data_IF_811547529445
#
_entry.id   IF_811547529445
#
_cell.length_a   1.000
_cell.length_b   1.000
_cell.length_c   1.000
_cell.angle_alpha   90.00
_cell.angle_beta   90.00
_cell.angle_gamma   90.00
#
_symmetry.space_group_name_H-M   'P 1'
#
loop_
_entity.id
_entity.type
_entity.pdbx_description
1 polymer ?
#
# COMPACT_ATOMS: atom_id res chain seq x y z
N UNK A 1 8.29 -21.02 -2.67
CA UNK A 1 7.41 -21.51 -3.81
C UNK A 1 5.94 -20.44 -3.73
N UNK A 2 5.33 -20.41 -3.99
CA UNK A 2 4.05 -19.30 -4.13
C UNK A 2 3.17 -20.24 -3.65
N UNK A 3 2.05 -19.60 -3.09
CA UNK A 3 1.07 -20.21 -2.57
C UNK A 3 -0.28 -20.29 -3.76
N UNK A 4 -0.52 -21.51 -4.10
CA UNK A 4 -1.89 -21.38 -5.34
C UNK A 4 -2.81 -21.00 -4.42
N UNK A 5 -3.59 -20.64 -3.29
CA UNK A 5 -4.27 -19.99 -3.03
C UNK A 5 -4.47 -18.51 -3.41
N UNK A 6 -3.05 -17.94 -2.99
CA UNK A 6 -2.73 -16.36 -3.27
C UNK A 6 -2.87 -16.12 -4.79
N UNK A 7 -2.37 -16.80 -5.79
CA UNK A 7 -2.81 -16.85 -7.01
C UNK A 7 -4.22 -16.79 -7.40
N UNK A 8 -5.19 -17.86 -7.01
CA UNK A 8 -6.75 -17.61 -7.33
C UNK A 8 -6.92 -16.73 -6.77
N UNK A 9 -6.91 -15.77 -5.35
CA UNK A 9 -7.58 -15.11 -4.78
C UNK A 9 -6.96 -13.85 -5.80
N UNK A 10 -6.26 -13.70 -6.57
CA UNK A 10 -5.87 -12.43 -6.93
C UNK A 10 -6.21 -12.31 -8.80
N UNK A 11 -6.06 -13.36 -8.67
CA UNK A 11 -6.98 -13.93 -10.57
C UNK A 11 -8.56 -13.97 -10.57
N UNK A 12 -9.21 -14.47 -9.62
CA UNK A 12 -10.61 -14.27 -9.09
C UNK A 12 -11.07 -12.86 -8.90
N UNK A 13 -10.38 -11.96 -8.37
CA UNK A 13 -10.53 -10.12 -8.16
C UNK A 13 -9.86 -9.52 -9.43
N UNK A 14 -9.85 -9.97 -10.48
CA UNK A 14 -8.92 -9.85 -11.52
C UNK A 14 -7.66 -8.39 -11.37
N UNK A 15 -6.66 -9.04 -10.25
CA UNK A 15 -5.91 -7.89 -9.64
C UNK A 15 -4.36 -8.04 -10.89
N UNK A 16 -3.82 -6.82 -10.27
CA UNK A 16 -2.60 -6.67 -11.20
C UNK A 16 -1.53 -7.77 -10.54
N UNK A 17 -0.33 -8.77 -10.73
CA UNK A 17 0.21 -9.73 -9.81
C UNK A 17 1.16 -9.61 -10.57
N UNK A 18 2.26 -9.38 -9.98
CA UNK A 18 3.70 -8.96 -9.99
C UNK A 18 4.72 -9.90 -9.01
N UNK A 19 4.95 -11.28 -9.46
CA UNK A 19 5.70 -12.16 -8.21
C UNK A 19 4.84 -12.50 -7.36
N UNK A 20 5.43 -12.47 -5.96
CA UNK A 20 4.47 -12.43 -4.71
C UNK A 20 3.62 -11.29 -4.50
N UNK A 21 3.57 -10.17 -5.03
CA UNK A 21 2.93 -9.12 -4.70
C UNK A 21 1.68 -8.87 -5.76
N UNK A 22 0.51 -8.25 -4.96
CA UNK A 22 -0.46 -8.03 -6.19
C UNK A 22 -1.08 -6.73 -5.46
N UNK A 23 -1.81 -6.39 -7.03
CA UNK A 23 -2.51 -4.57 -6.37
C UNK A 23 -3.62 -4.73 -7.07
N UNK A 24 -4.22 -3.91 -6.26
CA UNK A 24 -5.54 -3.94 -6.57
C UNK A 24 -6.68 -2.99 -5.67
N UNK A 25 -8.05 -3.00 -5.56
CA UNK A 25 -8.83 -2.17 -4.81
C UNK A 25 -10.02 -3.08 -4.29
N UNK A 26 -10.34 -2.26 -3.19
CA UNK A 26 -11.47 -2.62 -2.38
C UNK A 26 -12.22 -1.82 -1.51
N UNK A 27 -13.26 -1.33 -1.81
CA UNK A 27 -14.10 -0.68 -0.92
C UNK A 27 -13.78 0.75 -1.48
N UNK A 28 -13.12 0.96 -2.40
CA UNK A 28 -12.49 2.12 -2.91
C UNK A 28 -11.30 2.99 -2.80
N UNK A 29 -10.25 1.63 -1.43
CA UNK A 29 -8.94 1.64 -1.72
C UNK A 29 -7.97 0.80 -1.84
N UNK A 30 -6.73 1.75 -2.33
CA UNK A 30 -6.00 0.96 -2.73
C UNK A 30 -5.34 0.06 -1.99
N UNK A 31 -4.71 -1.23 -2.33
CA UNK A 31 -4.65 -2.43 -1.74
C UNK A 31 -3.19 -3.09 -2.55
N UNK A 32 -2.24 -3.28 -1.73
CA UNK A 32 -1.03 -4.08 -2.18
C UNK A 32 -1.21 -5.14 -1.10
N UNK A 33 -0.53 -6.18 -1.77
CA UNK A 33 -0.92 -7.61 -1.12
C UNK A 33 0.60 -7.81 -0.62
N UNK A 34 1.56 -8.60 -0.08
CA UNK A 34 2.41 -9.74 -0.48
C UNK A 34 2.71 -10.83 0.40
N UNK A 35 2.66 -11.85 -0.31
CA UNK A 35 2.63 -12.80 0.30
C UNK A 35 3.96 -13.45 0.12
N UNK A 36 4.44 -13.68 1.51
CA UNK A 36 5.54 -14.03 2.57
C UNK A 36 5.65 -15.44 2.24
N UNK A 37 5.97 -16.37 3.16
CA UNK A 37 6.33 -17.62 3.30
C UNK A 37 4.88 -18.23 4.53
N UNK A 38 5.13 -17.50 5.54
CA UNK A 38 3.76 -18.16 6.75
C UNK A 38 3.14 -16.80 7.28
N UNK A 39 3.16 -15.59 6.06
CA UNK A 39 2.13 -14.80 6.69
C UNK A 39 1.50 -13.73 5.04
N UNK A 40 0.80 -12.85 4.84
CA UNK A 40 0.34 -12.67 4.09
C UNK A 40 0.65 -10.64 4.51
N UNK A 41 0.90 -9.98 4.05
CA UNK A 41 1.18 -8.48 4.84
C UNK A 41 0.24 -7.71 3.66
N UNK A 42 -0.75 -6.88 4.32
CA UNK A 42 -1.63 -5.73 3.41
C UNK A 42 -1.04 -4.78 3.69
N UNK A 43 -0.91 -3.75 2.80
CA UNK A 43 -0.82 -2.30 2.74
C UNK A 43 -1.91 -1.54 2.15
N UNK A 44 -2.34 -0.54 3.07
CA UNK A 44 -3.25 0.18 2.59
C UNK A 44 -2.33 1.65 2.38
N UNK A 45 -2.24 2.66 1.31
CA UNK A 45 -1.49 4.06 1.65
C UNK A 45 -3.03 4.97 1.66
N UNK A 46 -3.39 5.36 2.70
CA UNK A 46 -4.57 5.83 3.40
C UNK A 46 -3.73 7.72 3.29
N UNK A 47 -3.33 8.03 2.44
CA UNK A 47 -2.98 9.55 2.11
C UNK A 47 -4.14 10.84 2.72
N UNK A 48 -3.38 11.71 3.54
CA UNK A 48 -4.69 12.55 4.37
C UNK A 48 -5.18 12.10 5.42
N UNK A 49 -5.30 11.16 6.30
CA UNK A 49 -5.23 10.11 6.97
C UNK A 49 -4.56 11.07 8.13
N UNK A 50 -6.10 11.67 9.34
CA UNK A 50 -5.54 12.61 10.60
C UNK A 50 -5.21 11.46 11.58
N UNK A 51 -4.19 12.00 12.59
CA UNK A 51 -3.87 11.28 13.40
C UNK A 51 -4.96 10.58 14.72
N UNK A 52 -6.52 11.23 14.92
CA UNK A 52 -7.19 10.69 15.35
C UNK A 52 -7.57 9.58 14.73
N UNK A 53 -7.46 9.36 13.26
CA UNK A 53 -8.43 8.39 12.80
C UNK A 53 -7.45 7.22 12.62
N UNK A 54 -6.23 7.64 12.84
CA UNK A 54 -4.91 6.29 12.85
C UNK A 54 -5.31 5.76 14.46
N UNK A 55 -5.29 6.51 15.07
CA UNK A 55 -5.39 5.29 16.46
C UNK A 55 -6.89 4.70 16.15
N UNK A 56 -8.40 5.48 15.58
CA UNK A 56 -9.04 4.69 15.76
C UNK A 56 -8.93 3.53 14.89
N UNK A 57 -8.16 3.45 13.92
CA UNK A 57 -8.17 2.23 13.37
C UNK A 57 -7.22 1.02 13.78
N UNK A 58 -6.30 1.74 14.70
CA UNK A 58 -5.27 0.71 15.71
C UNK A 58 -6.81 0.09 16.57
N UNK A 59 -7.48 1.13 17.05
CA UNK A 59 -8.19 0.31 17.81
C UNK A 59 -9.29 -1.10 17.37
N UNK A 60 -9.00 -0.55 16.02
CA UNK A 60 -10.35 -1.82 15.40
C UNK A 60 -9.52 -2.69 15.14
N UNK A 61 -8.31 -3.04 14.88
CA UNK A 61 -7.35 -3.59 14.83
C UNK A 61 -7.03 -4.36 15.51
N UNK A 62 -7.09 -3.69 16.70
CA UNK A 62 -7.12 -4.52 18.07
C UNK A 62 -7.48 -4.99 18.64
N UNK A 63 -9.12 -4.74 18.92
CA UNK A 63 -10.26 -5.25 19.03
C UNK A 63 -10.60 -6.94 17.98
N UNK A 64 -10.20 -6.62 16.83
CA UNK A 64 -10.28 -7.95 16.11
C UNK A 64 -8.47 -8.84 15.49
N UNK A 65 -8.31 -8.69 16.49
CA UNK A 65 -6.58 -9.11 15.92
C UNK A 65 -6.75 -10.28 16.16
N UNK A 66 -7.73 -11.34 16.95
CA UNK A 66 -7.49 -12.73 17.05
C UNK A 66 -8.34 -12.89 15.60
N UNK A 67 -9.44 -12.52 15.76
CA UNK A 67 -10.37 -13.16 14.83
C UNK A 67 -9.55 -13.24 13.47
N UNK A 68 -9.70 -11.84 13.54
CA UNK A 68 -8.32 -11.58 12.04
C UNK A 68 -6.91 -12.27 11.76
N UNK A 69 -6.26 -12.66 12.57
CA UNK A 69 -5.35 -13.35 12.87
C UNK A 69 -3.85 -12.50 12.88
N UNK A 70 -4.35 -11.33 12.99
CA UNK A 70 -3.08 -9.98 13.05
C UNK A 70 -1.93 -10.42 14.17
N UNK A 71 -0.31 -10.57 13.58
CA UNK A 71 0.31 -10.91 14.53
C UNK A 71 1.21 -9.14 14.77
N UNK A 72 1.20 -8.27 14.05
CA UNK A 72 1.38 -6.92 13.84
C UNK A 72 0.64 -5.92 12.73
N UNK A 73 0.32 -5.39 13.31
CA UNK A 73 -0.16 -4.29 12.30
C UNK A 73 0.17 -2.47 13.39
N UNK A 74 0.20 -1.40 12.21
CA UNK A 74 1.47 0.15 12.11
C UNK A 74 0.65 0.77 11.13
N UNK A 75 1.08 1.93 11.08
CA UNK A 75 1.33 3.03 10.27
C UNK A 75 2.89 3.43 10.21
N UNK A 76 2.91 3.49 8.95
CA UNK A 76 4.47 4.16 8.60
C UNK A 76 3.62 5.43 7.52
N UNK A 77 3.96 6.71 8.71
CA UNK A 77 3.07 7.64 8.29
C UNK A 77 1.67 7.29 7.96
N UNK A 78 1.20 7.65 6.55
CA UNK A 78 -0.03 7.64 5.98
C UNK A 78 -0.67 6.03 5.51
N UNK A 79 0.80 5.36 5.55
CA UNK A 79 0.52 4.03 4.98
C UNK A 79 0.11 2.90 6.40
N UNK A 80 -1.52 2.33 6.07
CA UNK A 80 -1.81 1.47 7.04
C UNK A 80 -0.66 0.04 6.51
N UNK A 81 -0.19 -0.73 7.48
CA UNK A 81 0.49 -1.83 7.33
C UNK A 81 -0.42 -2.87 8.73
N UNK A 82 -0.51 -4.25 7.76
CA UNK A 82 -0.85 -5.24 8.24
C UNK A 82 -0.78 -6.72 8.36
N UNK A 83 -0.24 -7.56 9.11
CA UNK A 83 0.18 -8.95 8.77
C UNK A 83 -0.64 -9.95 9.40
N UNK A 84 -1.01 -10.82 8.64
CA UNK A 84 -1.92 -11.94 9.04
C UNK A 84 -0.85 -12.82 9.04
N UNK A 85 -1.25 -14.03 9.53
CA UNK A 85 -0.54 -15.00 9.85
C UNK A 85 -0.87 -15.98 9.37
N UNK A 86 -0.30 -16.50 8.75
CA UNK A 86 -0.07 -17.96 8.10
C UNK A 86 0.30 -19.27 9.01
N UNK A 87 -0.33 -20.09 9.46
CA UNK A 87 -0.20 -21.48 9.78
C UNK A 87 0.19 -22.73 9.29
N UNK A 88 0.46 -23.71 9.69
CA UNK A 88 1.36 -24.71 8.80
C UNK A 88 -0.21 -24.75 7.73
N UNK A 89 -0.58 -24.44 7.99
CA UNK A 89 -2.06 -24.44 7.10
C UNK A 89 -2.32 -23.13 6.29
N UNK A 90 -2.70 -23.11 4.69
CA UNK A 90 -2.89 -22.18 4.00
C UNK A 90 -3.81 -21.44 4.24
N UNK A 91 -4.39 -20.27 4.39
CA UNK A 91 -4.94 -19.56 4.76
C UNK A 91 -6.58 -19.54 3.67
N UNK A 92 -7.48 -19.60 4.22
CA UNK A 92 -8.63 -19.66 3.25
C UNK A 92 -8.73 -18.11 2.71
N UNK A 93 -9.22 -18.75 0.66
CA UNK A 93 -9.42 -17.12 0.67
C UNK A 93 -10.40 -16.07 1.02
N UNK A 94 -11.58 -16.94 1.10
CA UNK A 94 -13.23 -16.21 2.43
C UNK A 94 -12.49 -15.79 3.03
N UNK A 95 -11.39 -16.10 4.13
CA UNK A 95 -10.60 -15.30 4.93
C UNK A 95 -9.91 -14.05 5.03
N UNK A 96 -9.07 -14.58 4.11
CA UNK A 96 -8.63 -13.01 3.14
C UNK A 96 -9.58 -12.02 2.88
N UNK A 97 -10.39 -12.71 1.73
CA UNK A 97 -11.13 -11.75 1.51
C UNK A 97 -12.32 -10.65 2.73
N UNK A 98 -13.15 -11.48 3.78
CA UNK A 98 -13.64 -11.15 4.97
C UNK A 98 -12.51 -10.15 5.70
N UNK A 99 -11.28 -10.55 5.74
CA UNK A 99 -10.20 -9.25 6.49
C UNK A 99 -10.17 -7.68 5.39
N UNK A 100 -10.06 -8.36 4.41
CA UNK A 100 -9.74 -7.45 3.60
C UNK A 100 -11.15 -6.28 3.39
N UNK A 101 -12.12 -7.26 2.97
CA UNK A 101 -13.63 -6.57 3.16
C UNK A 101 -14.16 -5.65 5.02
N UNK A 102 -13.65 -6.11 5.60
CA UNK A 102 -14.03 -6.21 7.06
C UNK A 102 -13.17 -4.42 7.04
N UNK A 103 -12.06 -4.54 6.78
CA UNK A 103 -11.31 -3.44 7.46
C UNK A 103 -11.28 -2.59 6.47
N UNK A 104 -11.53 -2.50 5.16
CA UNK A 104 -11.94 -1.34 4.06
C UNK A 104 -13.35 -0.97 4.25
N UNK A 105 -14.28 -1.35 4.59
CA UNK A 105 -15.86 -1.43 4.76
C UNK A 105 -15.64 -0.46 6.46
N UNK A 106 -14.78 -0.57 7.19
CA UNK A 106 -14.66 -0.10 8.38
C UNK A 106 -14.29 1.46 8.22
N UNK A 107 -12.68 1.33 7.19
CA UNK A 107 -12.39 2.74 6.57
C UNK A 107 -13.43 3.61 6.22
N UNK A 108 -14.48 2.80 5.12
CA UNK A 108 -15.44 3.53 4.14
C UNK A 108 -16.47 4.03 5.38
N UNK A 109 -16.91 3.02 5.93
CA UNK A 109 -18.15 3.67 6.95
C UNK A 109 -18.21 4.71 8.11
N UNK A 110 -16.65 5.11 8.54
CA UNK A 110 -16.21 6.55 9.07
C UNK A 110 -15.33 7.28 8.37
N UNK A 111 -15.73 7.07 6.85
CA UNK A 111 -15.14 8.30 6.16
C UNK A 111 -14.04 8.16 6.34
N UNK A 112 -12.80 7.49 6.36
CA UNK A 112 -11.30 7.42 6.53
C UNK A 112 -10.44 7.28 5.61
N UNK A 113 -9.93 8.75 5.02
CA UNK A 113 -9.72 8.58 3.91
C UNK A 113 -9.74 8.48 2.61
N UNK A 114 -11.09 8.31 2.47
CA UNK A 114 -12.46 8.48 1.50
C UNK A 114 -12.14 8.79 0.30
N UNK A 115 -11.33 8.61 -0.49
CA UNK A 115 -11.23 9.54 -2.20
C UNK A 115 -9.92 9.29 -3.09
N UNK A 116 -9.26 9.84 -3.58
CA UNK A 116 -8.16 9.61 -4.10
C UNK A 116 -7.55 11.04 -3.77
N UNK A 117 -6.60 10.61 -2.90
CA UNK A 117 -5.58 11.92 -2.21
C UNK A 117 -4.33 11.44 -3.03
N UNK A 118 -3.42 12.63 -3.40
CA UNK A 118 -2.01 12.92 -4.15
C UNK A 118 -1.32 12.66 -2.85
N UNK A 119 -0.74 11.72 -3.40
CA UNK A 119 0.50 11.37 -2.29
C UNK A 119 1.67 12.35 -2.21
N UNK A 120 1.50 13.41 -3.21
CA UNK A 120 2.63 14.31 -3.08
C UNK A 120 2.14 15.51 -2.36
N UNK A 121 1.27 15.93 -2.51
CA UNK A 121 0.68 17.32 -2.52
C UNK A 121 -0.71 16.89 -1.31
N UNK A 122 -1.03 16.16 -0.96
CA UNK A 122 -2.35 15.67 -0.04
C UNK A 122 -3.82 15.92 -0.28
N UNK A 123 -3.73 17.03 -1.71
CA UNK A 123 -4.71 17.39 -2.08
C UNK A 123 -5.82 15.97 -2.68
N UNK A 124 -7.20 16.19 -2.81
CA UNK A 124 -8.34 15.52 -3.70
C UNK A 124 -8.14 15.32 -5.02
N UNK A 125 -9.13 14.71 -5.54
CA UNK A 125 -9.07 14.25 -6.91
C UNK A 125 -7.98 14.17 -7.72
N UNK A 126 -6.75 13.42 -7.39
CA UNK A 126 -5.71 12.71 -8.25
C UNK A 126 -6.80 11.50 -8.84
N UNK A 127 -6.16 11.53 -9.92
CA UNK A 127 -6.57 10.06 -10.79
C UNK A 127 -5.39 9.66 -11.58
N UNK A 128 -4.45 9.91 -11.60
CA UNK A 128 -3.43 8.95 -11.89
C UNK A 128 -2.49 8.19 -10.74
N UNK A 129 -2.53 6.79 -11.40
CA UNK A 129 -2.32 5.74 -10.43
C UNK A 129 -0.31 5.71 -10.70
N UNK A 130 0.22 5.77 -10.09
CA UNK A 130 1.65 5.64 -9.84
C UNK A 130 2.22 4.63 -8.55
N UNK A 131 3.24 3.51 -9.04
CA UNK A 131 4.14 2.92 -8.01
C UNK A 131 4.91 2.89 -7.74
N UNK A 132 5.55 3.37 -6.17
CA UNK A 132 6.58 3.59 -5.31
C UNK A 132 6.75 2.64 -4.56
N UNK A 133 7.93 2.05 -4.54
CA UNK A 133 8.17 1.42 -3.42
C UNK A 133 7.17 0.33 -3.55
N UNK A 134 6.65 -1.02 -4.64
CA UNK A 134 6.03 -1.62 -4.91
C UNK A 134 4.59 -1.23 -3.82
N UNK A 135 4.28 0.14 -3.76
CA UNK A 135 2.97 0.38 -3.38
C UNK A 135 2.13 1.28 -4.29
N UNK A 136 1.02 1.26 -4.55
CA UNK A 136 0.40 1.77 -5.64
C UNK A 136 -0.30 3.14 -4.71
N UNK A 137 -0.58 4.19 -5.38
CA UNK A 137 -0.49 5.52 -5.08
C UNK A 137 -1.95 6.57 -6.07
N UNK A 138 -2.54 7.01 -5.94
CA UNK A 138 -2.87 8.25 -6.52
C UNK A 138 -2.11 9.48 -6.36
N UNK A 139 -2.22 9.77 -7.50
CA UNK A 139 -1.39 11.40 -7.84
C UNK A 139 -2.04 12.37 -8.63
N UNK A 140 -1.95 13.52 -8.73
CA UNK A 140 -2.16 14.68 -9.66
C UNK A 140 -0.96 14.34 -10.92
N UNK A 141 -1.18 14.37 -12.39
CA UNK A 141 -0.42 14.57 -13.02
C UNK A 141 0.51 15.49 -13.02
N UNK A 142 0.11 16.17 -12.77
CA UNK A 142 0.99 17.79 -12.69
C UNK A 142 2.04 17.59 -11.57
N UNK A 143 2.01 17.24 -10.49
CA UNK A 143 2.50 17.09 -9.13
C UNK A 143 3.52 15.69 -9.52
N UNK A 144 3.05 14.75 -10.54
CA UNK A 144 4.08 13.48 -10.23
C UNK A 144 5.34 14.10 -11.57
N UNK A 145 4.90 14.63 -12.25
CA UNK A 145 5.89 15.45 -13.62
C UNK A 145 6.78 16.45 -13.48
N UNK A 146 6.62 17.12 -11.95
CA UNK A 146 7.38 17.67 -11.29
C UNK A 146 8.58 17.47 -10.86
N UNK A 147 7.91 15.94 -9.71
CA UNK A 147 8.64 15.40 -9.13
C UNK A 147 9.63 14.69 -10.09
N UNK A 148 8.91 14.54 -11.28
CA UNK A 148 10.03 13.23 -11.95
C UNK A 148 11.27 14.48 -12.70
N UNK A 149 10.52 15.67 -13.03
CA UNK A 149 11.41 16.96 -13.48
C UNK A 149 12.45 16.63 -12.35
N UNK A 150 12.83 17.28 -11.00
CA UNK A 150 13.40 17.35 -9.97
C UNK A 150 14.31 16.52 -9.85
N UNK A 151 13.92 15.22 -9.40
CA UNK A 151 14.74 14.03 -9.56
C UNK A 151 15.74 13.75 -10.92
N UNK A 152 15.26 14.28 -12.33
CA UNK A 152 16.13 13.88 -13.24
C UNK A 152 17.03 14.95 -13.12
N UNK A 153 16.81 16.30 -12.89
CA UNK A 153 18.00 17.59 -12.30
C UNK A 153 18.66 17.16 -11.83
N UNK A 154 18.54 16.58 -10.33
CA UNK A 154 19.20 16.35 -9.27
C UNK A 154 20.38 15.32 -10.18
N UNK A 155 19.85 14.11 -10.65
CA UNK A 155 20.90 13.32 -11.09
C UNK A 155 21.77 13.81 -12.13
N UNK A 156 21.60 14.86 -12.98
CA UNK A 156 22.71 15.35 -13.36
C UNK A 156 23.42 16.33 -12.84
N UNK A 157 23.21 16.86 -12.25
CA UNK A 157 23.76 17.86 -10.75
C UNK A 157 24.45 16.58 -10.36
N UNK A 158 24.20 15.82 -9.85
CA UNK A 158 25.47 14.40 -8.87
C UNK A 158 26.48 14.24 -9.76
N UNK A 159 26.27 13.49 -11.39
CA UNK A 159 26.65 13.40 -12.24
C UNK A 159 27.51 14.46 -12.73
N UNK A 160 27.42 15.43 -12.88
CA UNK A 160 28.08 16.87 -13.27
C UNK A 160 29.56 17.40 -11.93
N UNK A 161 29.05 17.00 -10.75
CA UNK A 161 29.17 17.04 -9.84
C UNK A 161 30.52 15.66 -9.38
N UNK A 162 30.01 14.51 -10.30
CA UNK A 162 31.51 13.66 -9.76
C UNK A 162 32.33 13.81 -10.98
N UNK A 163 31.95 14.11 -12.37
CA UNK A 163 33.04 14.44 -13.32
C UNK A 163 34.14 15.49 -13.09
N UNK A 164 33.60 16.69 -12.42
CA UNK A 164 34.59 17.80 -12.08
C UNK A 164 35.86 17.13 -10.86
N UNK A 165 35.23 16.29 -10.08
CA UNK A 165 36.09 15.54 -9.30
C UNK A 165 36.91 14.95 -9.88
N UNK A 166 36.74 13.95 -11.09
CA UNK A 166 37.93 13.23 -11.67
C UNK A 166 38.89 13.76 -12.37
N UNK A 167 39.01 15.06 -12.86
CA UNK A 167 39.39 15.91 -13.68
C UNK A 167 40.70 16.34 -12.98
N UNK A 168 40.83 16.14 -11.23
CA UNK A 168 41.91 16.86 -10.93
C UNK A 168 43.20 15.45 -10.39
N UNK A 169 43.90 15.23 -11.43
CA UNK A 169 44.85 14.69 -10.78
C UNK A 169 46.09 14.85 -12.38
#
# INVERSE_FOLDING_TARGET
MLNNLFISFVEKRNWVRVNNIAHGKENDYLVTLYQGKRYILFILPLTGIRTQDKEQVLDYLKQHKVDFGLKKFSFDNTVLVFKVREPNRTIKIEKIEYILHSITQFLRDYKISLGKFCFICGQDYSDKKVTVTEIEYYTHETCYENLMAEIKQEEEDKKNKKNKKKIKY
#
